data_IF_164535730182
#
_entry.id   IF_164535730182
#
_cell.length_a   1.000
_cell.length_b   1.000
_cell.length_c   1.000
_cell.angle_alpha   90.00
_cell.angle_beta   90.00
_cell.angle_gamma   90.00
#
_symmetry.space_group_name_H-M   'P 1'
#
loop_
_entity.id
_entity.type
_entity.pdbx_description
1 polymer ?
#
# COMPACT_ATOMS: atom_id res chain seq x y z
N UNK A 1 9.51 -9.08 -13.38
CA UNK A 1 9.87 -9.66 -12.15
C UNK A 1 9.65 -9.33 -11.02
N UNK A 2 8.38 -9.65 -9.88
CA UNK A 2 8.21 -9.24 -8.76
C UNK A 2 9.50 -9.83 -7.71
N UNK A 3 10.44 -8.70 -7.44
CA UNK A 3 10.37 -9.05 -5.72
C UNK A 3 9.92 -9.54 -5.09
N UNK A 4 9.80 -10.86 -4.79
CA UNK A 4 9.71 -11.66 -3.27
C UNK A 4 9.57 -10.60 -1.89
N UNK A 5 8.66 -10.30 -1.32
CA UNK A 5 7.65 -10.92 -1.11
C UNK A 5 6.34 -10.31 -1.80
N UNK A 6 6.36 -9.04 -2.41
CA UNK A 6 5.49 -8.52 -3.02
C UNK A 6 4.53 -8.71 -4.37
N UNK A 7 3.13 -8.80 -4.32
CA UNK A 7 1.99 -8.97 -5.14
C UNK A 7 1.79 -7.62 -5.77
N UNK A 8 2.09 -7.41 -7.16
CA UNK A 8 2.06 -6.58 -7.71
C UNK A 8 0.43 -6.42 -8.51
N UNK A 9 -0.23 -5.41 -8.39
CA UNK A 9 -1.69 -4.98 -9.57
C UNK A 9 -1.37 -3.73 -10.20
N UNK A 10 -1.20 -3.62 -11.39
CA UNK A 10 -0.84 -2.70 -12.69
C UNK A 10 -1.98 -2.65 -13.05
N UNK A 11 -2.26 -1.56 -13.03
CA UNK A 11 -3.37 -0.65 -14.54
C UNK A 11 -2.79 -0.06 -15.78
N UNK A 12 -1.67 -0.65 -15.47
CA UNK A 12 -0.64 -0.23 -17.74
C UNK A 12 -0.64 1.09 -17.27
N UNK A 13 -0.10 1.69 -16.38
CA UNK A 13 0.71 3.56 -16.65
C UNK A 13 1.75 3.27 -15.97
N UNK A 14 2.48 4.10 -16.98
CA UNK A 14 3.88 3.94 -16.41
C UNK A 14 4.37 4.53 -14.73
N UNK A 15 4.55 3.86 -14.31
CA UNK A 15 4.73 4.30 -12.70
C UNK A 15 5.89 4.65 -12.44
N UNK A 16 5.40 6.35 -12.43
CA UNK A 16 6.16 7.13 -12.15
C UNK A 16 7.43 6.83 -10.48
N UNK A 17 7.92 5.79 -10.63
CA UNK A 17 9.39 5.52 -9.92
C UNK A 17 9.60 6.70 -8.64
N UNK A 18 9.70 7.83 -8.89
CA UNK A 18 9.92 9.06 -8.53
C UNK A 18 8.93 10.16 -8.38
N UNK A 19 7.23 9.40 -8.86
CA UNK A 19 6.33 10.30 -7.78
C UNK A 19 6.15 9.67 -6.29
N UNK A 20 5.31 10.01 -6.43
CA UNK A 20 4.43 9.84 -4.05
C UNK A 20 4.21 8.37 -4.33
N UNK A 21 4.50 8.25 -3.21
CA UNK A 21 4.23 6.85 -2.90
C UNK A 21 3.21 6.89 -1.40
N UNK A 22 2.35 5.94 -1.64
CA UNK A 22 1.57 6.15 -0.50
C UNK A 22 1.34 4.75 0.35
N UNK A 23 1.98 4.62 1.54
CA UNK A 23 2.23 3.38 1.96
C UNK A 23 1.05 3.52 3.11
N UNK A 24 0.76 2.09 2.96
CA UNK A 24 -0.59 1.38 3.82
C UNK A 24 -0.33 0.73 5.27
N UNK A 25 -0.44 1.00 6.27
CA UNK A 25 0.06 0.01 7.38
C UNK A 25 -1.62 -0.76 8.08
N UNK A 26 -1.11 -2.07 8.23
CA UNK A 26 -2.09 -2.57 9.38
C UNK A 26 -1.74 -3.68 10.30
N UNK A 27 -2.30 -3.88 11.14
CA UNK A 27 -1.72 -4.59 12.34
C UNK A 27 -2.54 -6.29 11.93
N UNK A 28 -1.78 -7.36 12.23
CA UNK A 28 -1.87 -8.80 12.23
C UNK A 28 -3.47 -9.21 11.94
N UNK A 29 -4.11 -8.28 12.93
CA UNK A 29 -5.70 -8.39 13.45
C UNK A 29 -6.64 -7.64 12.17
N UNK A 30 -6.38 -6.74 11.51
CA UNK A 30 -6.68 -6.20 10.60
C UNK A 30 -6.17 -6.65 8.82
N UNK A 31 -5.16 -6.87 9.28
CA UNK A 31 -4.82 -6.75 7.39
C UNK A 31 -5.66 -7.13 6.60
N UNK A 32 -6.52 -8.06 6.72
CA UNK A 32 -7.50 -8.90 5.90
C UNK A 32 -8.56 -7.81 5.75
N UNK A 33 -8.83 -7.28 6.70
CA UNK A 33 -10.00 -5.89 6.35
C UNK A 33 -9.52 -4.79 5.35
N UNK A 34 -7.67 -4.71 5.89
CA UNK A 34 -7.38 -3.37 5.28
C UNK A 34 -6.97 -3.68 3.86
N UNK A 35 -6.36 -4.73 3.35
CA UNK A 35 -6.99 -5.13 2.01
C UNK A 35 -7.49 -5.04 1.29
N UNK A 36 -8.76 -5.67 1.68
CA UNK A 36 -10.27 -5.44 1.18
C UNK A 36 -10.19 -4.14 0.30
N UNK A 37 -10.73 -3.40 1.75
CA UNK A 37 -10.99 -1.86 1.33
C UNK A 37 -10.40 -0.79 0.58
N UNK A 38 -8.88 -1.23 1.27
CA UNK A 38 -7.56 -0.24 -0.08
C UNK A 38 -7.74 -0.69 -0.99
N UNK A 39 -7.42 -2.10 -1.36
CA UNK A 39 -7.62 -2.98 -2.90
C UNK A 39 -9.17 -2.15 -3.64
N UNK A 40 -10.18 -2.51 -3.04
CA UNK A 40 -11.31 -1.70 -3.41
C UNK A 40 -11.13 -0.74 -3.89
N UNK A 41 -10.86 0.31 -2.75
CA UNK A 41 -10.47 1.68 -3.40
C UNK A 41 -9.57 2.23 -4.57
N UNK A 42 -8.55 1.25 -4.69
CA UNK A 42 -7.77 1.47 -5.73
C UNK A 42 -8.34 0.72 -6.64
N UNK A 43 -9.16 -0.12 -7.08
CA UNK A 43 -9.49 -0.38 -7.94
C UNK A 43 -10.75 0.40 -8.94
N UNK A 44 -11.15 1.39 -8.19
CA UNK A 44 -12.08 2.24 -8.38
C UNK A 44 -12.00 3.16 -9.00
N UNK A 45 -10.34 3.32 -8.72
CA UNK A 45 -9.45 4.39 -9.03
C UNK A 45 -8.38 4.32 -9.97
N UNK A 46 -8.66 3.05 -10.29
CA UNK A 46 -7.46 2.56 -11.15
C UNK A 46 -6.00 2.87 -10.75
N UNK A 47 -5.77 3.04 -9.49
CA UNK A 47 -4.26 3.40 -8.82
C UNK A 47 -3.62 1.66 -8.76
N UNK A 48 -2.36 2.13 -9.35
CA UNK A 48 -1.99 0.43 -9.43
C UNK A 48 -0.76 0.64 -7.92
N UNK A 49 -0.83 -1.06 -7.42
CA UNK A 49 -0.77 -0.78 -5.86
C UNK A 49 0.21 -2.07 -5.87
N UNK A 50 1.07 -2.10 -4.54
CA UNK A 50 1.44 -3.39 -4.49
C UNK A 50 1.44 -4.20 -2.74
N UNK A 51 1.14 -5.34 -2.19
CA UNK A 51 0.92 -5.66 -1.12
C UNK A 51 1.47 -7.00 -1.10
N UNK A 52 1.64 -7.30 0.16
CA UNK A 52 2.26 -8.93 1.27
C UNK A 52 1.11 -9.44 0.99
N UNK A 53 1.14 -10.52 0.21
CA UNK A 53 -0.18 -11.78 -0.24
C UNK A 53 -0.38 -12.82 0.49
N UNK A 54 0.74 -13.20 1.90
CA UNK A 54 0.86 -14.13 2.88
C UNK A 54 1.00 -13.44 3.81
N UNK A 55 0.40 -13.95 5.03
CA UNK A 55 0.65 -13.67 6.46
C UNK A 55 2.12 -13.87 6.87
N UNK A 56 2.54 -15.02 6.30
CA UNK A 56 4.01 -15.11 6.68
C UNK A 56 5.24 -14.15 5.91
N UNK A 57 4.43 -13.63 4.83
CA UNK A 57 5.71 -12.53 4.61
C UNK A 57 4.91 -11.12 5.17
N UNK A 58 4.00 -10.53 5.62
CA UNK A 58 3.26 -9.55 6.37
C UNK A 58 4.20 -9.65 7.58
N UNK A 59 4.52 -10.78 8.79
CA UNK A 59 5.13 -11.13 9.90
C UNK A 59 6.31 -11.04 9.19
N UNK A 60 6.97 -11.58 8.06
CA UNK A 60 8.58 -11.45 8.17
C UNK A 60 8.61 -9.74 8.01
N UNK A 61 7.77 -9.39 6.97
CA UNK A 61 8.34 -7.67 6.99
C UNK A 61 8.20 -6.68 8.01
N UNK A 62 7.68 -7.40 9.59
CA UNK A 62 7.57 -6.83 10.27
C UNK A 62 8.15 -7.32 11.59
N UNK A 63 8.96 -8.74 11.28
CA UNK A 63 9.76 -8.92 12.13
C UNK A 63 11.43 -8.20 12.60
N UNK A 64 11.67 -8.11 14.14
CA UNK A 64 12.40 -7.34 14.17
C UNK A 64 13.83 -6.92 13.90
N UNK A 65 14.14 -8.25 13.31
CA UNK A 65 15.63 -8.20 12.21
C UNK A 65 15.36 -7.57 10.72
N UNK A 66 14.64 -7.22 10.22
CA UNK A 66 14.29 -6.66 9.18
C UNK A 66 14.78 -4.87 9.71
N UNK A 67 15.36 -3.99 8.11
CA UNK A 67 15.62 -3.17 7.82
C UNK A 67 14.49 -2.25 8.16
N UNK A 68 14.52 -1.18 8.99
CA UNK A 68 13.37 -0.14 9.52
C UNK A 68 12.50 0.38 8.60
N UNK A 69 12.98 0.76 6.91
CA UNK A 69 12.53 0.90 6.27
C UNK A 69 11.10 0.06 5.75
N UNK A 70 11.03 -1.13 6.15
CA UNK A 70 10.24 -1.95 5.81
C UNK A 70 9.25 -2.15 6.98
N UNK A 71 9.74 -2.22 7.96
CA UNK A 71 8.15 -2.28 8.95
C UNK A 71 7.09 -1.49 9.41
N UNK A 72 5.72 -2.04 9.23
CA UNK A 72 4.26 -1.62 9.06
C UNK A 72 3.78 -1.11 7.65
N UNK A 73 4.76 -1.63 6.23
CA UNK A 73 4.49 -1.49 5.52
C UNK A 73 3.69 -2.75 4.27
N UNK A 74 2.39 -2.54 4.81
CA UNK A 74 1.50 -3.90 4.40
C UNK A 74 1.18 -3.57 2.69
N UNK A 75 0.51 -2.29 2.67
CA UNK A 75 0.44 -1.96 1.05
C UNK A 75 1.10 -0.28 0.66
N UNK A 76 1.68 -0.47 -0.50
CA UNK A 76 2.06 0.67 -1.38
C UNK A 76 1.38 1.02 -2.22
N UNK A 77 0.57 2.38 -2.31
CA UNK A 77 -0.44 2.46 -3.72
C UNK A 77 0.94 3.62 -4.36
N UNK A 78 0.63 3.66 -5.83
CA UNK A 78 1.41 4.46 -6.57
C UNK A 78 0.48 5.49 -7.19
N UNK A 79 -0.56 6.67 -7.02
CA UNK A 79 -0.87 7.27 -7.27
C UNK A 79 -0.23 8.20 -8.53
N UNK A 80 -1.04 8.56 -9.14
CA UNK A 80 -0.29 10.15 -10.55
C UNK A 80 -0.53 11.29 -9.75
N UNK A 81 0.76 11.63 -10.06
CA UNK A 81 1.11 13.27 -9.35
C UNK A 81 -0.06 13.89 -9.56
N UNK A 82 -0.91 13.83 -10.34
CA UNK A 82 -2.06 15.12 -10.95
C UNK A 82 -3.44 15.16 -10.22
N UNK A 83 -3.88 13.49 -9.77
CA UNK A 83 -4.77 13.05 -8.90
C UNK A 83 -3.85 12.82 -6.96
N UNK A 84 -2.92 13.21 -6.89
CA UNK A 84 -2.23 12.53 -5.65
C UNK A 84 -2.58 13.58 -4.46
N UNK A 85 -3.41 14.73 -4.51
CA UNK A 85 -3.75 15.08 -3.71
C UNK A 85 -5.54 14.82 -2.79
N UNK A 86 -6.32 14.58 -4.30
CA UNK A 86 -7.53 14.45 -4.46
C UNK A 86 -7.76 12.11 -3.32
N UNK A 87 -6.57 11.56 -4.07
CA UNK A 87 -6.47 10.42 -3.30
C UNK A 87 -5.76 10.42 -2.15
N UNK A 88 -5.63 11.28 -1.29
CA UNK A 88 -4.92 11.16 -0.06
C UNK A 88 -6.16 11.80 0.84
N UNK A 89 -7.42 12.90 0.32
CA UNK A 89 -8.28 13.38 0.96
C UNK A 89 -8.96 12.37 1.22
N UNK A 90 -9.30 11.65 -0.25
CA UNK A 90 -10.35 10.24 0.02
C UNK A 90 -9.75 9.11 1.22
N UNK A 91 -8.90 8.57 1.10
CA UNK A 91 -8.03 7.99 1.97
C UNK A 91 -8.14 8.76 3.07
N UNK A 92 -8.05 9.74 3.71
CA UNK A 92 -8.27 9.94 4.95
C UNK A 92 -9.64 10.43 5.17
N UNK A 93 -10.52 10.24 4.54
CA UNK A 93 -11.58 10.21 4.93
C UNK A 93 -12.60 8.69 5.15
N UNK A 94 -12.01 7.87 4.47
CA UNK A 94 -11.91 6.22 4.59
C UNK A 94 -11.44 5.24 6.10
N UNK A 95 -10.67 6.13 6.30
CA UNK A 95 -9.68 5.57 7.28
C UNK A 95 -10.51 4.86 8.28
N UNK A 96 -10.59 4.29 8.69
CA UNK A 96 -11.17 3.18 9.90
C UNK A 96 -10.39 2.32 10.56
N UNK A 97 -9.81 1.82 11.56
CA UNK A 97 -8.58 0.81 11.97
C UNK A 97 -7.07 0.95 11.11
N UNK A 98 -6.89 1.66 10.51
CA UNK A 98 -5.38 1.73 9.70
C UNK A 98 -4.60 3.56 9.78
N UNK A 99 -3.62 3.21 9.45
CA UNK A 99 -2.25 4.17 9.36
C UNK A 99 -1.79 5.04 7.93
N UNK A 100 -2.14 5.89 7.53
CA UNK A 100 -1.28 6.29 6.11
C UNK A 100 0.22 6.75 6.10
N UNK A 101 0.89 6.59 6.33
CA UNK A 101 2.44 6.85 5.71
C UNK A 101 2.60 7.67 3.97
N UNK A 102 3.29 8.81 4.21
CA UNK A 102 3.51 9.36 2.41
C UNK A 102 4.46 8.90 2.59
N UNK A 103 5.55 9.10 1.57
CA UNK A 103 7.24 8.74 1.27
C UNK A 103 7.07 9.42 -0.77
N UNK A 104 8.08 10.11 -0.50
CA UNK A 104 8.51 10.51 -2.17
C UNK A 104 9.58 9.69 -2.28
#
# INVERSE_FOLDING_TARGET
MGKFPWTYIDFGEEKDISGWKIHISATLDNHIEVLKKVSKFAFENEISFKFASNLNNYVHLNSKNINRASSGKYIVMYPKQKVFDDIIEKLYFKRIGWSIYIVR
#
